data_IF_834449143007
#
_entry.id   IF_834449143007
#
_cell.length_a   1.000
_cell.length_b   1.000
_cell.length_c   1.000
_cell.angle_alpha   90.00
_cell.angle_beta   90.00
_cell.angle_gamma   90.00
#
_symmetry.space_group_name_H-M   'P 1'
#
loop_
_entity.id
_entity.type
_entity.pdbx_description
1 polymer ?
#
# COMPACT_ATOMS: atom_id res chain seq x y z
N UNK A 1 49.07 6.17 6.04
CA UNK A 1 48.30 6.01 4.97
C UNK A 1 47.29 4.88 5.79
N UNK A 2 47.80 4.03 6.58
CA UNK A 2 46.45 2.59 7.18
C UNK A 2 45.73 3.62 7.97
N UNK A 3 45.67 4.15 8.86
CA UNK A 3 45.06 5.41 9.67
C UNK A 3 43.49 6.21 9.03
N UNK A 4 43.68 6.40 7.96
CA UNK A 4 42.56 7.03 6.70
C UNK A 4 41.67 5.99 6.40
N UNK A 5 42.14 4.93 6.31
CA UNK A 5 42.03 3.45 5.30
C UNK A 5 41.14 3.05 6.49
N UNK A 6 40.99 2.91 7.78
CA UNK A 6 40.91 2.32 9.21
C UNK A 6 39.28 3.12 8.87
N UNK A 7 39.38 4.70 9.42
CA UNK A 7 38.43 4.93 9.31
C UNK A 7 37.31 5.21 8.36
N UNK A 8 37.77 5.02 6.75
CA UNK A 8 36.54 4.97 6.12
C UNK A 8 35.99 3.54 5.99
N UNK A 9 36.81 2.57 6.11
CA UNK A 9 35.88 1.44 6.46
C UNK A 9 35.23 1.21 7.97
N UNK A 10 35.69 1.70 8.67
CA UNK A 10 34.69 2.29 10.13
C UNK A 10 33.52 3.14 9.44
N UNK A 11 33.84 3.85 8.87
CA UNK A 11 32.35 4.27 8.54
C UNK A 11 31.43 3.67 7.27
N UNK A 12 31.88 2.96 6.54
CA UNK A 12 31.37 2.12 5.54
C UNK A 12 30.62 1.20 6.36
N UNK A 13 31.18 0.19 7.34
CA UNK A 13 30.89 -0.88 8.69
C UNK A 13 29.77 -0.37 9.46
N UNK A 14 29.45 1.06 9.82
CA UNK A 14 28.75 1.96 10.58
C UNK A 14 26.89 1.84 9.76
N UNK A 15 27.38 2.22 8.55
CA UNK A 15 26.34 1.90 7.65
C UNK A 15 25.73 0.67 7.49
N UNK A 16 26.85 -0.06 7.24
CA UNK A 16 26.23 -1.57 7.13
C UNK A 16 25.35 -2.16 8.50
N UNK A 17 26.29 -1.95 9.27
CA UNK A 17 25.31 -2.07 10.64
C UNK A 17 24.21 -1.68 10.98
N UNK A 18 23.78 -0.04 10.35
CA UNK A 18 22.82 0.77 10.40
C UNK A 18 21.87 -0.17 9.55
N UNK A 19 21.94 -0.67 8.32
CA UNK A 19 21.39 -1.11 7.22
C UNK A 19 20.65 -2.43 8.10
N UNK A 20 21.38 -3.22 8.60
CA UNK A 20 21.13 -4.93 9.16
C UNK A 20 20.43 -4.47 10.14
N UNK A 21 20.48 -3.14 10.88
CA UNK A 21 19.92 -3.20 12.42
C UNK A 21 18.70 -2.34 12.08
N UNK A 22 18.69 -2.11 10.92
CA UNK A 22 17.47 -1.19 10.24
C UNK A 22 17.18 -0.99 9.13
N UNK A 23 16.63 -2.37 7.96
CA UNK A 23 16.58 -2.24 6.50
C UNK A 23 15.49 -1.42 5.98
N UNK A 24 16.08 -0.17 5.79
CA UNK A 24 15.23 0.82 4.96
C UNK A 24 15.87 1.30 3.37
N UNK A 25 14.85 1.33 2.56
CA UNK A 25 15.44 2.06 1.31
C UNK A 25 16.05 3.08 1.24
N UNK A 26 15.96 3.98 2.27
CA UNK A 26 17.09 5.20 2.79
C UNK A 26 18.49 4.61 3.43
N UNK A 27 18.55 3.68 4.70
CA UNK A 27 19.68 3.23 5.16
C UNK A 27 20.62 2.42 3.24
N UNK A 28 19.79 1.87 2.70
CA UNK A 28 20.06 1.09 1.79
C UNK A 28 20.67 2.11 0.63
N UNK A 29 20.50 3.51 0.15
CA UNK A 29 20.62 4.54 -0.27
C UNK A 29 21.82 5.10 0.41
N UNK A 30 21.92 5.52 1.40
CA UNK A 30 23.13 5.78 2.35
C UNK A 30 24.07 4.66 2.41
N UNK A 31 24.40 3.40 2.40
CA UNK A 31 25.24 2.71 2.07
C UNK A 31 25.61 2.66 0.94
N UNK A 32 24.71 2.78 0.27
CA UNK A 32 25.59 2.47 -1.53
C UNK A 32 25.81 3.62 -2.40
N UNK A 33 25.81 4.60 -1.43
CA UNK A 33 26.31 5.95 -1.53
C UNK A 33 27.56 6.72 -0.91
N UNK A 34 27.82 5.73 0.25
CA UNK A 34 28.87 5.98 1.56
C UNK A 34 30.33 4.67 1.05
N UNK A 35 29.61 3.70 0.30
CA UNK A 35 30.15 2.41 -0.40
C UNK A 35 31.11 3.13 -1.77
N UNK A 36 30.36 3.55 -2.49
CA UNK A 36 31.14 4.14 -4.24
C UNK A 36 31.76 5.33 -3.58
N UNK A 37 31.86 6.31 -2.22
CA UNK A 37 32.20 7.19 -2.43
C UNK A 37 33.80 6.96 -1.55
N UNK A 38 33.90 5.43 -1.24
CA UNK A 38 35.04 5.56 -0.33
C UNK A 38 35.57 4.49 -1.10
N UNK A 39 35.09 4.09 -2.74
CA UNK A 39 35.67 3.21 -3.65
C UNK A 39 36.48 4.57 -4.45
N UNK A 40 35.76 5.11 -5.04
CA UNK A 40 35.95 6.49 -5.65
C UNK A 40 36.94 7.01 -5.50
N UNK A 41 37.18 7.30 -3.93
CA UNK A 41 37.94 8.06 -3.23
C UNK A 41 39.24 7.07 -3.06
N UNK A 42 39.42 5.64 -2.81
CA UNK A 42 40.46 4.82 -3.17
C UNK A 42 41.24 4.82 -4.33
N UNK A 43 40.11 4.66 -5.93
CA UNK A 43 40.29 5.03 -7.16
C UNK A 43 41.10 6.02 -7.33
N UNK A 44 40.73 7.22 -6.74
CA UNK A 44 41.49 8.77 -6.68
C UNK A 44 42.78 8.91 -6.50
N UNK A 45 42.85 8.41 -4.89
CA UNK A 45 44.43 8.27 -4.63
C UNK A 45 45.15 7.56 -5.33
N UNK A 46 44.84 6.39 -5.56
CA UNK A 46 45.37 5.13 -6.27
C UNK A 46 45.99 5.57 -8.19
N UNK A 47 45.40 6.33 -8.56
CA UNK A 47 45.00 7.23 -10.15
C UNK A 47 45.43 8.18 -9.61
N UNK A 48 45.90 9.08 -10.73
CA UNK A 48 45.63 10.37 -10.91
C UNK A 48 44.63 10.41 -11.30
N UNK A 49 43.85 11.58 -10.31
CA UNK A 49 42.79 12.74 -10.90
C UNK A 49 42.29 13.18 -12.11
N UNK A 50 43.73 13.45 -12.50
CA UNK A 50 43.64 14.35 -14.36
C UNK A 50 43.57 13.26 -15.10
N UNK A 51 44.17 11.77 -14.98
CA UNK A 51 44.52 10.38 -16.12
C UNK A 51 42.85 9.96 -15.90
N UNK A 52 42.24 9.92 -14.67
CA UNK A 52 41.04 9.54 -14.44
C UNK A 52 39.68 10.41 -14.90
N UNK A 53 40.03 11.58 -15.13
CA UNK A 53 39.28 12.49 -15.21
C UNK A 53 39.23 12.34 -17.32
N UNK A 54 40.81 12.60 -17.16
CA UNK A 54 40.42 12.08 -19.05
C UNK A 54 39.74 10.96 -19.50
N UNK A 55 40.20 9.54 -19.12
CA UNK A 55 39.53 8.49 -19.15
C UNK A 55 38.01 8.30 -19.19
N UNK A 56 37.56 8.76 -17.59
CA UNK A 56 35.62 9.00 -17.74
C UNK A 56 34.95 10.18 -18.18
N UNK A 57 36.12 11.03 -18.97
CA UNK A 57 35.12 12.30 -19.18
C UNK A 57 33.64 12.57 -18.75
N UNK A 58 32.88 12.57 -19.28
CA UNK A 58 31.37 13.31 -18.76
C UNK A 58 30.89 12.02 -17.41
N UNK A 59 31.55 10.86 -17.35
CA UNK A 59 31.16 9.89 -16.67
C UNK A 59 31.00 10.19 -15.28
N UNK A 60 32.54 10.77 -15.40
CA UNK A 60 33.21 11.33 -13.69
C UNK A 60 32.61 12.38 -13.04
N UNK A 61 31.75 12.87 -14.28
CA UNK A 61 30.86 13.82 -13.30
C UNK A 61 29.51 13.61 -12.94
N UNK A 62 29.27 12.87 -13.79
CA UNK A 62 27.69 12.06 -13.51
C UNK A 62 27.83 11.21 -11.87
N UNK A 63 28.97 10.46 -11.89
CA UNK A 63 29.44 9.61 -10.84
C UNK A 63 29.06 10.56 -9.46
N UNK A 64 30.02 11.65 -9.76
CA UNK A 64 29.98 12.55 -8.43
C UNK A 64 28.80 13.16 -8.50
N UNK A 65 27.92 13.91 -9.28
CA UNK A 65 26.41 14.18 -9.50
C UNK A 65 25.42 12.91 -8.61
N UNK A 66 25.64 11.91 -8.78
CA UNK A 66 25.13 10.55 -8.10
C UNK A 66 25.07 10.69 -6.88
N UNK A 67 26.62 10.51 -6.35
CA UNK A 67 27.14 10.77 -5.27
C UNK A 67 25.87 12.05 -4.46
N UNK A 68 26.58 12.92 -4.75
CA UNK A 68 25.88 14.21 -4.39
C UNK A 68 24.36 14.13 -4.01
N UNK A 69 23.20 13.77 -4.81
CA UNK A 69 21.97 13.46 -5.33
C UNK A 69 21.76 12.18 -3.75
N UNK A 70 22.58 11.05 -3.76
CA UNK A 70 22.09 9.71 -3.05
C UNK A 70 22.81 10.42 -1.70
N UNK A 71 23.39 11.44 -1.35
CA UNK A 71 23.92 11.70 -0.16
C UNK A 71 22.78 12.85 0.17
N UNK A 72 22.10 13.60 -0.73
CA UNK A 72 21.42 14.57 -0.16
C UNK A 72 20.18 13.88 0.03
N UNK A 73 19.61 13.00 -0.89
CA UNK A 73 18.49 11.73 -0.61
C UNK A 73 18.12 11.35 0.44
N UNK A 74 19.68 10.93 1.02
CA UNK A 74 19.54 9.78 2.05
C UNK A 74 19.48 11.14 3.42
N UNK A 75 19.99 11.93 3.53
CA UNK A 75 19.76 13.03 4.20
C UNK A 75 19.04 13.71 4.42
N UNK A 76 18.01 14.19 3.44
CA UNK A 76 16.85 14.59 3.59
C UNK A 76 15.71 13.08 4.30
N UNK A 77 15.68 11.57 3.96
CA UNK A 77 14.83 10.51 3.90
C UNK A 77 15.35 10.79 5.74
N UNK A 78 16.69 10.77 6.44
CA UNK A 78 16.61 10.65 7.80
C UNK A 78 16.56 11.94 8.68
N UNK A 79 16.32 12.89 7.58
CA UNK A 79 15.84 14.27 8.26
C UNK A 79 14.94 14.40 8.27
N UNK A 80 13.86 13.56 7.27
CA UNK A 80 12.24 13.91 6.98
C UNK A 80 10.86 13.96 8.57
N UNK A 81 11.51 12.77 9.68
CA UNK A 81 10.61 13.07 10.65
C UNK A 81 10.86 13.90 11.55
N UNK A 82 12.02 14.55 11.45
CA UNK A 82 12.59 16.15 12.03
C UNK A 82 12.06 17.15 11.72
N UNK A 83 11.98 17.52 10.30
CA UNK A 83 10.87 18.68 9.45
C UNK A 83 10.17 18.54 9.33
N UNK A 84 8.97 17.78 9.50
CA UNK A 84 7.79 17.72 9.27
C UNK A 84 7.07 18.73 10.96
N UNK A 85 7.08 19.83 10.63
CA UNK A 85 5.84 20.50 11.32
C UNK A 85 4.57 19.60 11.86
N UNK A 86 4.11 18.72 13.10
CA UNK A 86 2.75 18.54 13.41
C UNK A 86 1.75 18.93 12.48
N UNK A 87 1.56 18.95 11.47
CA UNK A 87 0.50 19.69 10.63
C UNK A 87 -0.91 19.21 12.00
N UNK A 88 -0.74 20.45 12.75
CA UNK A 88 -2.59 20.71 13.30
C UNK A 88 -3.60 21.14 12.24
N UNK A 89 -3.62 20.04 11.32
CA UNK A 89 -5.05 20.48 10.43
C UNK A 89 -5.62 21.61 10.86
N UNK A 90 -5.74 22.67 10.42
CA UNK A 90 -7.01 23.75 10.81
C UNK A 90 -8.42 22.89 11.11
N UNK A 91 -9.39 23.51 12.18
CA UNK A 91 -10.54 23.12 12.12
C UNK A 91 -11.02 23.16 10.64
N UNK A 92 -11.81 21.96 9.80
CA UNK A 92 -12.20 22.17 8.38
C UNK A 92 -13.96 22.42 9.62
N UNK A 93 -14.05 24.07 8.03
CA UNK A 93 -15.63 24.29 7.84
C UNK A 93 -16.23 22.86 7.65
N UNK A 94 -16.93 22.36 8.44
CA UNK A 94 -17.75 21.22 7.85
C UNK A 94 -19.02 21.57 6.83
N UNK A 95 -18.67 21.07 5.48
CA UNK A 95 -19.66 21.48 4.94
C UNK A 95 -20.69 20.41 5.23
N UNK A 96 -22.24 20.44 5.55
CA UNK A 96 -23.13 19.51 6.30
C UNK A 96 -23.30 18.11 5.63
N UNK A 97 -23.03 17.12 6.54
CA UNK A 97 -23.12 15.76 5.96
C UNK A 97 -24.61 15.20 5.39
N UNK A 98 -24.06 14.57 4.02
CA UNK A 98 -24.47 13.98 3.36
C UNK A 98 -25.04 12.96 3.62
N UNK A 99 -26.52 12.86 3.87
CA UNK A 99 -27.31 12.12 5.00
C UNK A 99 -27.47 10.81 3.99
N UNK A 100 -26.50 9.42 4.06
CA UNK A 100 -26.17 8.30 4.00
C UNK A 100 -26.67 7.52 4.68
N UNK A 101 -28.38 6.80 4.91
CA UNK A 101 -28.92 6.65 6.06
C UNK A 101 -27.76 5.34 6.21
N UNK A 102 -27.04 5.23 7.35
CA UNK A 102 -26.03 4.27 8.17
C UNK A 102 -27.07 3.90 9.21
N UNK A 103 -27.37 2.48 9.80
CA UNK A 103 -28.18 1.85 10.92
C UNK A 103 -27.46 2.24 11.72
N UNK A 104 -28.14 3.22 12.39
CA UNK A 104 -27.52 3.47 13.68
C UNK A 104 -27.20 2.40 14.93
N UNK A 105 -26.33 2.08 15.18
CA UNK A 105 -25.98 0.99 16.57
C UNK A 105 -25.74 2.11 18.06
N UNK A 106 -27.19 1.73 18.84
CA UNK A 106 -27.11 2.35 19.73
C UNK A 106 -26.24 1.72 21.28
N UNK A 107 -25.60 2.60 21.40
CA UNK A 107 -25.60 2.44 23.26
C UNK A 107 -24.79 1.89 23.47
N UNK A 108 -23.72 0.58 23.13
CA UNK A 108 -22.79 0.31 24.01
C UNK A 108 -21.67 0.75 24.70
N UNK A 109 -20.93 0.17 25.81
CA UNK A 109 -20.05 0.96 26.59
C UNK A 109 -18.69 0.59 25.46
N UNK A 110 -18.82 1.74 24.77
CA UNK A 110 -17.01 1.55 24.02
C UNK A 110 -15.98 0.92 24.23
N UNK A 111 -15.26 1.31 25.05
CA UNK A 111 -14.16 0.04 25.54
C UNK A 111 -14.53 -1.15 25.44
N UNK A 112 -15.68 -2.17 26.03
CA UNK A 112 -16.00 -3.10 25.77
C UNK A 112 -16.21 -3.50 24.76
N UNK A 113 -16.86 -2.58 23.66
CA UNK A 113 -16.85 -3.33 21.83
C UNK A 113 -15.76 -2.97 21.17
N UNK A 114 -14.55 -1.90 22.07
CA UNK A 114 -13.46 -2.21 21.18
C UNK A 114 -12.60 -3.20 21.39
N UNK A 115 -12.75 -3.80 22.95
CA UNK A 115 -11.78 -4.90 22.84
C UNK A 115 -12.44 -6.26 22.72
N UNK A 116 -13.50 -6.57 22.68
CA UNK A 116 -14.40 -7.62 21.80
C UNK A 116 -13.77 -7.57 20.03
N UNK A 117 -13.86 -6.12 19.34
CA UNK A 117 -13.31 -6.02 17.91
C UNK A 117 -12.09 -6.11 17.85
N UNK A 118 -11.61 -6.26 18.82
CA UNK A 118 -9.83 -6.28 18.93
C UNK A 118 -9.52 -7.74 18.60
N UNK A 119 -10.11 -8.27 19.77
CA UNK A 119 -9.88 -10.21 20.00
C UNK A 119 -9.95 -10.24 18.91
N UNK A 120 -11.76 -10.79 18.38
CA UNK A 120 -12.27 -10.79 17.29
C UNK A 120 -10.64 -10.91 16.00
N UNK A 121 -10.51 -9.70 15.68
CA UNK A 121 -9.38 -9.57 14.42
C UNK A 121 -8.37 -10.57 15.21
N UNK A 122 -7.60 -9.84 16.37
CA UNK A 122 -6.36 -11.07 17.04
C UNK A 122 -6.69 -12.25 16.42
N UNK A 123 -7.82 -13.16 16.78
CA UNK A 123 -7.65 -14.26 17.06
C UNK A 123 -8.04 -15.11 15.35
N UNK A 124 -8.69 -14.27 14.68
CA UNK A 124 -9.28 -14.86 13.53
C UNK A 124 -8.43 -14.14 12.36
N UNK A 125 -8.57 -13.08 12.18
CA UNK A 125 -7.90 -12.76 10.95
C UNK A 125 -6.05 -12.96 10.53
N UNK A 126 -5.95 -13.55 9.57
CA UNK A 126 -4.80 -13.46 8.90
C UNK A 126 -4.53 -12.27 8.77
N UNK A 127 -3.16 -12.21 7.85
CA UNK A 127 -2.35 -10.48 7.39
C UNK A 127 -3.13 -9.90 6.38
N UNK A 128 -3.38 -10.62 5.05
CA UNK A 128 -4.03 -10.66 4.74
C UNK A 128 -5.56 -10.49 4.85
N UNK A 129 -6.54 -10.55 5.56
CA UNK A 129 -7.55 -10.26 5.81
C UNK A 129 -7.50 -8.72 6.80
N UNK A 130 -6.20 -8.66 7.03
CA UNK A 130 -5.91 -6.92 8.02
C UNK A 130 -5.56 -5.85 7.04
N UNK A 131 -4.75 -6.48 5.91
CA UNK A 131 -4.90 -5.56 4.82
C UNK A 131 -6.28 -5.63 4.29
N UNK A 132 -7.09 -6.47 4.01
CA UNK A 132 -8.66 -6.22 3.33
C UNK A 132 -9.34 -5.44 4.83
N UNK A 133 -9.04 -5.14 5.67
CA UNK A 133 -10.28 -4.27 6.62
C UNK A 133 -9.12 -3.20 6.46
N UNK A 134 -7.93 -2.57 6.40
CA UNK A 134 -7.62 -1.34 5.66
C UNK A 134 -7.96 -0.68 4.62
N UNK A 135 -8.58 -1.77 3.50
CA UNK A 135 -9.05 -1.18 1.92
C UNK A 135 -10.33 -0.83 2.60
N UNK A 136 -10.84 -1.25 3.32
CA UNK A 136 -12.34 -1.42 3.62
C UNK A 136 -12.45 -0.14 4.72
N UNK A 137 -11.19 0.34 5.31
CA UNK A 137 -11.60 1.80 5.81
C UNK A 137 -10.67 2.79 5.61
N UNK A 138 -10.50 2.69 3.97
CA UNK A 138 -9.88 3.80 3.39
C UNK A 138 -8.61 4.05 4.39
N UNK A 139 -7.98 3.26 4.97
CA UNK A 139 -6.58 3.49 5.73
C UNK A 139 -6.04 3.05 5.24
N UNK A 140 -4.69 4.49 4.78
CA UNK A 140 -3.39 4.18 3.90
C UNK A 140 -2.12 3.35 4.81
N UNK A 141 -1.62 2.67 4.23
CA UNK A 141 -0.53 2.23 4.92
C UNK A 141 0.49 2.98 5.51
N UNK A 142 0.88 4.46 5.15
CA UNK A 142 1.55 4.95 5.86
C UNK A 142 1.33 6.15 7.37
N UNK A 143 -0.69 5.27 7.39
CA UNK A 143 -1.33 5.81 8.67
C UNK A 143 -0.98 5.21 9.76
N UNK A 144 -0.70 3.85 9.46
CA UNK A 144 -0.77 2.92 10.15
C UNK A 144 0.80 2.10 10.70
N UNK A 145 1.67 2.06 9.65
CA UNK A 145 2.46 1.19 9.40
C UNK A 145 3.65 1.47 9.96
N UNK A 146 4.47 1.04 10.93
CA UNK A 146 5.29 1.89 11.79
C UNK A 146 6.81 0.82 11.50
N UNK A 147 8.07 1.22 11.64
CA UNK A 147 9.13 0.10 11.21
C UNK A 147 9.13 -1.01 11.76
N UNK A 148 8.62 -1.63 13.23
CA UNK A 148 8.77 -3.05 13.62
C UNK A 148 7.12 -3.29 14.71
N UNK A 149 6.59 -3.02 13.51
CA UNK A 149 5.56 -3.28 14.00
C UNK A 149 4.68 -4.59 13.62
N UNK A 150 4.45 -5.00 15.04
CA UNK A 150 3.70 -6.48 15.48
C UNK A 150 2.66 -6.68 14.66
N UNK A 151 1.93 -7.74 14.27
CA UNK A 151 -0.17 -7.88 13.49
C UNK A 151 -0.25 -6.92 14.62
N UNK A 152 -0.22 -7.37 16.61
CA UNK A 152 -1.44 -6.43 17.25
C UNK A 152 -1.06 -5.38 17.37
N UNK A 153 0.21 -4.49 16.58
CA UNK A 153 0.12 -3.26 16.84
C UNK A 153 -0.41 -2.53 15.75
N UNK A 154 -0.33 -3.65 14.32
CA UNK A 154 -1.06 -3.21 13.13
C UNK A 154 -2.41 -2.97 13.79
N UNK A 155 -3.25 -4.35 14.43
CA UNK A 155 -4.73 -3.99 14.34
C UNK A 155 -5.15 -2.83 15.61
N UNK A 156 -4.11 -2.39 16.61
CA UNK A 156 -4.28 -1.52 17.57
C UNK A 156 -4.00 -0.39 16.68
N UNK A 157 -3.04 0.30 15.78
CA UNK A 157 -3.24 1.41 15.08
C UNK A 157 -4.49 1.25 14.10
N UNK A 158 -5.33 0.69 12.95
CA UNK A 158 -5.89 0.60 12.29
C UNK A 158 -7.19 1.02 13.43
N UNK A 159 -7.51 0.11 14.55
CA UNK A 159 -8.88 0.64 15.51
C UNK A 159 -8.45 2.09 15.87
N UNK A 160 -7.08 2.65 16.24
CA UNK A 160 -6.86 4.22 16.84
C UNK A 160 -7.28 4.88 15.81
N UNK A 161 -7.22 5.02 14.32
CA UNK A 161 -7.43 5.46 13.00
C UNK A 161 -8.90 5.62 12.40
N UNK A 162 -9.71 4.52 12.98
CA UNK A 162 -10.91 4.30 12.67
C UNK A 162 -11.86 5.14 13.28
N UNK A 163 -11.60 5.05 15.14
CA UNK A 163 -11.73 5.70 16.31
C UNK A 163 -11.81 6.98 15.85
N UNK A 164 -10.43 7.69 15.52
CA UNK A 164 -10.11 9.06 15.42
C UNK A 164 -10.83 9.67 14.25
N UNK A 165 -11.12 8.78 13.08
CA UNK A 165 -12.15 9.16 11.85
C UNK A 165 -13.61 9.27 11.92
N UNK A 166 -14.05 8.28 13.40
CA UNK A 166 -15.48 8.36 13.70
C UNK A 166 -16.23 7.26 13.07
N UNK A 167 -15.04 5.95 12.43
CA UNK A 167 -15.53 5.08 11.86
C UNK A 167 -15.63 3.50 12.45
N UNK A 168 -15.79 3.76 13.89
CA UNK A 168 -16.27 2.81 14.62
C UNK A 168 -17.10 1.76 14.16
N UNK A 169 -18.18 2.23 13.58
CA UNK A 169 -19.33 1.58 13.14
C UNK A 169 -18.69 0.59 11.79
N UNK A 170 -18.27 1.71 10.96
CA UNK A 170 -17.68 0.54 9.71
C UNK A 170 -16.72 -0.31 9.58
N UNK A 171 -15.90 -0.15 10.83
CA UNK A 171 -15.01 -0.57 11.69
C UNK A 171 -15.71 -2.77 11.75
N UNK A 172 -16.32 -2.21 12.52
CA UNK A 172 -17.40 -3.63 12.80
C UNK A 172 -17.91 -4.62 12.02
N UNK A 173 -18.64 -3.79 11.12
CA UNK A 173 -19.34 -4.07 9.77
C UNK A 173 -18.03 -4.67 8.74
N UNK A 174 -17.31 -3.74 8.69
CA UNK A 174 -16.14 -4.59 7.86
C UNK A 174 -15.52 -6.00 8.52
N UNK A 175 -15.31 -5.66 9.76
CA UNK A 175 -14.70 -6.75 10.46
C UNK A 175 -15.78 -8.28 9.87
N UNK A 176 -17.02 -8.25 10.13
CA UNK A 176 -18.17 -9.00 9.94
C UNK A 176 -18.26 -9.79 8.54
N UNK A 177 -17.89 -8.52 7.98
CA UNK A 177 -18.15 -9.06 6.64
C UNK A 177 -16.67 -9.80 6.39
N UNK A 178 -15.56 -9.79 6.87
CA UNK A 178 -14.59 -10.39 6.27
C UNK A 178 -14.41 -11.83 6.87
N UNK A 179 -14.95 -11.94 8.60
CA UNK A 179 -14.96 -13.10 8.65
C UNK A 179 -16.47 -13.87 8.32
N UNK A 180 -17.89 -13.44 8.03
CA UNK A 180 -18.44 -14.12 7.24
C UNK A 180 -18.91 -13.52 5.89
N UNK A 181 -18.02 -14.11 4.61
CA UNK A 181 -17.96 -13.51 3.31
C UNK A 181 -19.20 -14.00 2.82
N UNK A 182 -20.43 -13.35 2.15
CA UNK A 182 -21.49 -13.71 1.68
C UNK A 182 -20.92 -14.98 0.52
N UNK A 183 -21.77 -15.53 0.58
CA UNK A 183 -21.58 -17.14 -0.95
C UNK A 183 -21.75 -16.04 -1.80
N UNK A 184 -21.58 -16.85 -3.21
CA UNK A 184 -22.35 -16.04 -4.50
C UNK A 184 -23.30 -16.00 -4.94
N UNK A 185 -24.34 -16.56 -4.15
CA UNK A 185 -25.23 -16.47 -4.47
C UNK A 185 -26.43 -15.04 -4.13
N UNK A 186 -25.52 -14.75 -2.90
CA UNK A 186 -26.30 -13.73 -2.03
C UNK A 186 -25.44 -12.63 -1.95
N UNK A 187 -24.63 -12.80 -2.97
CA UNK A 187 -24.15 -11.50 -3.22
C UNK A 187 -24.87 -10.10 -4.08
N UNK A 188 -24.60 -9.06 -3.93
CA UNK A 188 -26.41 -7.93 -4.93
C UNK A 188 -25.72 -8.12 -5.96
N UNK A 189 -26.46 -8.15 -7.07
CA UNK A 189 -26.71 -8.34 -8.48
C UNK A 189 -25.60 -6.86 -9.26
N UNK A 190 -25.11 -6.92 -10.19
CA UNK A 190 -24.34 -6.08 -10.84
C UNK A 190 -24.67 -4.76 -10.71
N UNK A 191 -26.40 -4.56 -11.10
CA UNK A 191 -27.29 -3.72 -10.97
C UNK A 191 -27.13 -2.95 -10.01
N UNK A 192 -26.71 -3.00 -8.88
CA UNK A 192 -26.58 -2.52 -7.46
C UNK A 192 -25.00 -2.37 -6.73
N UNK A 193 -23.88 -2.46 -7.56
CA UNK A 193 -22.99 -2.26 -7.58
C UNK A 193 -22.83 -0.65 -7.75
N UNK A 194 -22.04 -0.21 -7.57
CA UNK A 194 -21.53 1.58 -7.58
C UNK A 194 -19.87 1.73 -7.11
N UNK A 195 -19.34 2.65 -7.67
CA UNK A 195 -17.97 3.23 -7.06
C UNK A 195 -18.27 3.42 -5.38
N UNK A 196 -19.30 3.62 -4.82
CA UNK A 196 -19.55 3.81 -3.23
C UNK A 196 -19.82 2.56 -2.60
N UNK A 197 -19.69 1.30 -3.16
CA UNK A 197 -19.92 0.05 -3.20
C UNK A 197 -18.51 -0.81 -1.80
N UNK A 198 -18.70 -1.10 -1.02
CA UNK A 198 -17.47 -1.25 -0.32
C UNK A 198 -16.54 -2.33 -0.69
N UNK A 199 -15.73 -2.42 -0.60
CA UNK A 199 -14.20 -2.31 -1.56
C UNK A 199 -14.54 -3.91 -1.29
N UNK A 200 -14.35 -4.62 -0.25
CA UNK A 200 -14.68 -5.95 0.10
C UNK A 200 -16.00 -6.76 -0.79
N UNK A 201 -16.93 -6.00 -0.41
CA UNK A 201 -17.96 -6.29 -1.46
C UNK A 201 -17.81 -6.30 -3.29
N UNK A 202 -17.04 -5.37 -3.72
CA UNK A 202 -16.67 -5.75 -5.13
C UNK A 202 -15.62 -6.65 -5.34
N UNK A 203 -14.64 -6.98 -4.20
CA UNK A 203 -13.87 -7.98 -4.15
C UNK A 203 -14.12 -9.28 -4.10
N UNK A 204 -15.42 -9.56 -3.51
CA UNK A 204 -15.79 -10.62 -3.49
C UNK A 204 -16.75 -11.13 -4.62
N UNK A 205 -17.56 -9.97 -4.83
CA UNK A 205 -18.27 -10.25 -6.65
C UNK A 205 -17.19 -10.51 -7.59
N UNK A 206 -15.93 -9.99 -7.66
CA UNK A 206 -14.63 -10.35 -8.55
C UNK A 206 -14.46 -11.68 -8.27
N UNK A 207 -13.95 -12.28 -7.19
CA UNK A 207 -13.56 -13.02 -6.65
C UNK A 207 -14.62 -14.58 -7.39
N UNK A 208 -16.22 -14.27 -7.46
CA UNK A 208 -16.84 -15.64 -7.18
C UNK A 208 -17.28 -15.47 -8.86
N UNK A 209 -17.49 -14.23 -9.84
CA UNK A 209 -17.51 -14.39 -11.30
C UNK A 209 -16.23 -13.94 -12.32
N UNK A 210 -15.66 -14.00 -11.79
CA UNK A 210 -14.36 -13.80 -12.73
C UNK A 210 -13.33 -14.51 -12.53
N UNK A 211 -12.89 -15.89 -13.31
CA UNK A 211 -11.47 -16.72 -13.22
C UNK A 211 -10.47 -15.44 -13.30
N UNK A 212 -9.00 -16.06 -13.66
CA UNK A 212 -7.76 -15.54 -13.68
C UNK A 212 -7.52 -15.23 -14.88
N UNK A 213 -8.36 -15.59 -16.23
CA UNK A 213 -7.93 -15.08 -17.45
C UNK A 213 -9.03 -13.95 -17.48
N UNK A 214 -10.49 -13.91 -17.24
CA UNK A 214 -11.05 -12.75 -17.09
C UNK A 214 -10.60 -11.40 -16.88
N UNK A 215 -10.01 -11.74 -15.42
CA UNK A 215 -9.57 -10.91 -14.52
C UNK A 215 -8.47 -10.04 -15.17
N UNK A 216 -7.35 -10.89 -15.63
CA UNK A 216 -6.24 -10.34 -16.59
C UNK A 216 -6.58 -9.62 -18.02
N UNK A 217 -7.79 -10.02 -18.82
CA UNK A 217 -8.54 -9.02 -19.35
C UNK A 217 -8.84 -8.04 -19.06
N UNK A 218 -9.55 -7.59 -18.12
CA UNK A 218 -9.99 -6.62 -17.17
C UNK A 218 -8.83 -5.50 -17.09
N UNK A 219 -8.07 -6.04 -16.80
CA UNK A 219 -6.26 -5.56 -16.87
C UNK A 219 -6.01 -5.07 -17.56
N UNK A 220 -5.95 -5.72 -18.72
CA UNK A 220 -5.72 -5.11 -20.08
C UNK A 220 -6.69 -4.32 -20.76
N UNK A 221 -8.08 -4.20 -20.71
CA UNK A 221 -8.75 -3.37 -21.32
C UNK A 221 -8.62 -2.10 -20.28
N UNK A 222 -8.16 -1.99 -19.26
CA UNK A 222 -8.23 -1.24 -18.46
C UNK A 222 -7.09 -0.34 -18.47
N UNK A 223 -5.88 -0.61 -19.03
CA UNK A 223 -4.73 -0.51 -19.27
C UNK A 223 -4.03 -0.53 -18.55
N UNK A 224 -3.95 -1.39 -17.52
CA UNK A 224 -3.32 -1.71 -16.42
C UNK A 224 -2.38 -3.25 -16.45
N UNK A 225 -0.96 -3.28 -16.80
CA UNK A 225 0.02 -4.11 -16.80
C UNK A 225 -0.41 -5.56 -15.68
N UNK A 226 -1.28 -6.25 -15.51
CA UNK A 226 -1.65 -7.61 -15.15
C UNK A 226 0.00 -7.74 -14.10
N UNK A 227 1.14 -7.82 -14.42
CA UNK A 227 2.39 -8.16 -13.61
C UNK A 227 2.82 -6.81 -12.91
N UNK A 228 2.06 -5.97 -12.98
CA UNK A 228 2.30 -4.47 -12.25
C UNK A 228 1.41 -4.83 -10.96
N UNK A 229 0.29 -5.54 -10.90
CA UNK A 229 -0.85 -5.84 -10.05
C UNK A 229 0.62 -7.15 -8.51
N UNK A 230 1.26 -7.19 -9.57
CA UNK A 230 2.47 -7.89 -8.38
C UNK A 230 2.21 -10.08 -8.66
N UNK A 231 3.12 -10.56 -8.56
CA UNK A 231 3.31 -12.51 -8.70
C UNK A 231 2.35 -12.95 -7.59
N UNK A 232 1.46 -12.45 -7.27
CA UNK A 232 0.77 -13.18 -6.17
C UNK A 232 -0.73 -14.00 -6.53
N UNK A 233 -1.57 -14.21 -5.31
CA UNK A 233 -2.62 -15.30 -5.93
C UNK A 233 -3.83 -14.37 -6.51
N UNK A 234 -4.76 -15.19 -6.86
CA UNK A 234 -6.06 -14.31 -7.45
C UNK A 234 -6.71 -13.70 -6.06
N UNK A 235 -6.83 -13.78 -4.77
CA UNK A 235 -7.43 -12.97 -4.33
C UNK A 235 -6.68 -11.77 -3.90
N UNK A 236 -5.40 -11.49 -3.74
CA UNK A 236 -4.35 -10.43 -4.09
C UNK A 236 -3.88 -9.76 -4.98
N UNK A 237 -4.33 -10.28 -6.22
CA UNK A 237 -4.27 -9.38 -7.21
C UNK A 237 -5.13 -8.51 -7.80
N UNK A 238 -6.39 -9.31 -7.55
CA UNK A 238 -8.30 -8.57 -7.24
C UNK A 238 -7.97 -7.45 -6.05
N UNK A 239 -7.19 -7.45 -5.00
CA UNK A 239 -6.93 -6.44 -4.12
C UNK A 239 -6.50 -5.60 -4.74
N UNK A 240 -5.06 -5.51 -5.57
CA UNK A 240 -4.22 -4.67 -5.60
C UNK A 240 -5.05 -4.41 -7.49
N UNK A 241 -5.69 -4.66 -8.04
CA UNK A 241 -6.75 -4.18 -8.56
C UNK A 241 -7.45 -3.09 -8.63
N UNK A 242 -8.29 -3.73 -7.75
CA UNK A 242 -9.24 -2.39 -6.70
C UNK A 242 -8.23 -1.38 -6.20
N UNK A 243 -7.09 -1.71 -5.44
CA UNK A 243 -6.66 -0.44 -5.08
C UNK A 243 -6.31 0.77 -5.89
N UNK A 244 -5.69 -0.06 -7.26
CA UNK A 244 -5.29 0.66 -8.22
C UNK A 244 -6.24 1.64 -8.60
N UNK A 245 -7.16 0.89 -9.00
CA UNK A 245 -8.85 1.78 -9.18
C UNK A 245 -8.87 2.81 -8.54
N UNK A 246 -9.12 2.50 -7.16
CA UNK A 246 -9.87 3.37 -6.05
C UNK A 246 -8.87 4.45 -5.98
N UNK A 247 -7.84 4.35 -5.93
CA UNK A 247 -6.38 5.69 -5.85
C UNK A 247 -6.56 6.34 -7.14
N UNK A 248 -7.10 6.24 -8.12
CA UNK A 248 -6.90 7.01 -9.67
C UNK A 248 -7.98 7.35 -9.64
N UNK A 249 -9.46 7.45 -8.80
CA UNK A 249 -10.57 7.02 -8.79
C UNK A 249 -11.51 6.37 -10.14
N UNK A 250 -10.71 5.13 -10.54
CA UNK A 250 -11.48 5.27 -11.73
C UNK A 250 -12.35 3.52 -11.23
N UNK A 251 -12.68 3.49 -10.10
CA UNK A 251 -13.64 2.53 -10.00
C UNK A 251 -14.63 2.48 -10.96
N UNK A 252 -15.74 3.47 -11.17
CA UNK A 252 -16.21 3.40 -11.94
C UNK A 252 -15.92 3.00 -13.36
N UNK A 253 -14.84 3.13 -14.22
CA UNK A 253 -14.39 2.17 -15.40
C UNK A 253 -14.53 0.73 -15.22
N UNK A 254 -13.93 0.20 -14.12
CA UNK A 254 -14.40 -1.57 -14.06
C UNK A 254 -15.89 -1.70 -14.10
N UNK A 255 -16.61 -1.09 -13.37
CA UNK A 255 -18.04 -1.25 -13.29
C UNK A 255 -18.73 -0.93 -14.42
N UNK A 256 -18.13 0.20 -15.72
CA UNK A 256 -18.47 0.30 -16.68
C UNK A 256 -18.16 -1.17 -17.75
N UNK A 257 -17.13 -1.64 -17.17
CA UNK A 257 -16.37 -2.31 -17.94
C UNK A 257 -17.84 -3.91 -17.87
N UNK A 258 -17.81 -3.85 -16.64
CA UNK A 258 -18.52 -5.18 -15.95
C UNK A 258 -20.01 -4.82 -16.47
N UNK A 259 -20.42 -3.84 -16.68
CA UNK A 259 -21.86 -3.82 -17.20
C UNK A 259 -22.06 -4.41 -18.81
N UNK A 260 -20.87 -3.32 -19.54
CA UNK A 260 -20.85 -3.94 -21.03
C UNK A 260 -20.58 -5.09 -21.59
N UNK A 261 -19.86 -5.95 -20.70
CA UNK A 261 -19.43 -7.64 -20.61
C UNK A 261 -19.91 -8.48 -20.30
N UNK A 262 -21.60 -8.23 -19.48
CA UNK A 262 -22.05 -9.00 -18.37
C UNK A 262 -23.65 -9.53 -19.43
N UNK A 263 -23.79 -8.30 -19.91
CA UNK A 263 -24.43 -8.11 -21.55
C UNK A 263 -24.64 -9.11 -22.32
N UNK A 264 -23.26 -9.11 -22.65
CA UNK A 264 -22.38 -10.32 -23.71
C UNK A 264 -22.42 -11.47 -23.29
N UNK A 265 -22.88 -12.14 -22.06
CA UNK A 265 -22.14 -13.31 -21.52
C UNK A 265 -23.62 -14.11 -21.02
N UNK A 266 -24.92 -13.39 -21.86
CA UNK A 266 -25.86 -14.37 -21.39
C UNK A 266 -26.01 -14.97 -22.47
N UNK A 267 -26.30 -16.67 -22.48
CA UNK A 267 -26.63 -17.84 -23.10
C UNK A 267 -28.11 -16.88 -23.55
N UNK A 268 -28.16 -17.72 -25.11
CA UNK A 268 -29.72 -17.24 -25.77
C UNK A 268 -30.24 -17.86 -25.10
N UNK A 269 -31.68 -17.60 -24.99
CA UNK A 269 -32.66 -18.14 -24.24
C UNK A 269 -33.18 -19.40 -25.45
N UNK A 270 -32.54 -20.58 -24.57
CA UNK A 270 -33.32 -21.93 -25.47
C UNK A 270 -34.81 -21.78 -25.76
N UNK A 271 -35.15 -21.62 -27.07
CA UNK A 271 -36.02 -21.42 -27.59
C UNK A 271 -36.60 -23.18 -27.14
N UNK A 272 -37.99 -22.77 -26.43
CA UNK A 272 -39.13 -23.82 -26.20
C UNK A 272 -39.80 -23.87 -27.32
N UNK A 273 -39.25 -24.84 -28.35
CA UNK A 273 -40.22 -24.75 -29.43
C UNK A 273 -41.04 -26.34 -28.61
N UNK A 274 -42.63 -25.86 -28.98
CA UNK A 274 -43.57 -26.72 -28.52
C UNK A 274 -43.81 -27.95 -29.31
#
# INVERSE_FOLDING_TARGET
MSLLLIIKLLIVVVFLIMFIRRPSVAWGVGLLTVSTAVLLDTLLNTFDHTELQAQLGFFYFVIIGALFGGGALWLWAVLRPYISPTQTAPPATIPPPQSNKQPSFSGGDSTFDRQMIYEQIRDRFGYEDVLDLMFDLDIHENDVITLDQTMQGLIVNIMDVAEARGQTAVLALAVERILTPLPADHLPRLEKLSADSPPTVLRQYLLAHYDVEALQQIAADLNIDWEDLGLASKKQKVRNLLLFLARRNRTDELLDWMHAHANNSQPSPKTEES
#
